data_IF_488974778429
#
_entry.id   IF_488974778429
#
_cell.length_a   1.000
_cell.length_b   1.000
_cell.length_c   1.000
_cell.angle_alpha   90.00
_cell.angle_beta   90.00
_cell.angle_gamma   90.00
#
_symmetry.space_group_name_H-M   'P 1'
#
loop_
_entity.id
_entity.type
_entity.pdbx_description
1 polymer ?
#
# COMPACT_ATOMS: atom_id res chain seq x y z
N UNK A 1 -17.47 -11.47 -17.38
CA UNK A 1 -17.09 -9.96 -17.11
C UNK A 1 -15.73 -9.66 -17.11
N UNK A 2 -15.25 -8.82 -18.14
CA UNK A 2 -13.91 -8.22 -18.29
C UNK A 2 -13.43 -7.09 -17.14
N UNK A 3 -12.94 -7.52 -15.94
CA UNK A 3 -12.43 -6.64 -14.76
C UNK A 3 -11.30 -5.62 -15.61
N UNK A 4 -12.00 -4.41 -15.98
CA UNK A 4 -11.46 -3.61 -16.27
C UNK A 4 -10.11 -3.26 -15.78
N UNK A 5 -9.30 -3.24 -15.63
CA UNK A 5 -8.01 -2.86 -14.61
C UNK A 5 -7.16 -1.35 -14.74
N UNK A 6 -7.42 -0.65 -13.91
CA UNK A 6 -6.58 0.63 -14.20
C UNK A 6 -5.20 0.34 -14.96
N UNK A 7 -4.46 1.31 -15.78
CA UNK A 7 -3.04 1.30 -15.94
C UNK A 7 -2.74 1.60 -15.01
N UNK A 8 -2.46 2.26 -14.24
CA UNK A 8 -2.31 3.11 -13.38
C UNK A 8 -2.15 2.05 -11.51
N UNK A 9 -1.16 2.07 -10.58
CA UNK A 9 -1.44 1.18 -9.40
C UNK A 9 -1.11 2.20 -8.90
N UNK A 10 -1.28 1.91 -7.34
CA UNK A 10 -1.19 2.54 -5.78
C UNK A 10 -0.18 1.64 -5.03
N UNK A 11 0.86 1.53 -4.18
CA UNK A 11 1.96 1.33 -3.71
C UNK A 11 1.44 1.50 -2.27
N UNK A 12 0.82 0.72 -1.30
CA UNK A 12 0.24 0.51 0.07
C UNK A 12 1.13 0.03 0.86
N UNK A 13 1.85 -0.17 2.01
CA UNK A 13 1.98 -0.60 3.12
C UNK A 13 1.10 -1.13 4.43
N UNK A 14 0.49 -1.62 4.27
CA UNK A 14 -0.74 -1.65 5.54
C UNK A 14 0.23 -1.82 7.07
N UNK A 15 -0.40 -1.48 7.98
CA UNK A 15 0.26 -2.22 9.37
C UNK A 15 -0.69 -3.16 9.98
N UNK A 16 0.40 -3.40 10.70
CA UNK A 16 -0.34 -4.68 11.72
C UNK A 16 -1.37 -4.56 12.06
N UNK A 17 -2.55 -5.38 12.89
CA UNK A 17 -3.44 -4.35 13.48
C UNK A 17 -3.14 -4.03 14.61
N UNK A 18 -2.22 -4.81 15.07
CA UNK A 18 -1.43 -4.00 16.45
C UNK A 18 -0.68 -2.76 16.62
N UNK A 19 -0.57 -2.37 15.39
CA UNK A 19 0.46 -1.01 15.47
C UNK A 19 0.04 -0.21 16.16
N UNK A 20 -1.38 0.15 16.56
CA UNK A 20 -1.67 1.21 18.30
C UNK A 20 -0.75 0.65 19.38
N UNK A 21 -0.41 -0.34 19.55
CA UNK A 21 -0.12 -0.86 20.68
C UNK A 21 1.76 -0.49 20.82
N UNK A 22 2.01 -0.09 20.15
CA UNK A 22 3.70 0.16 19.90
C UNK A 22 3.71 1.70 19.52
N UNK A 23 2.63 2.35 18.66
CA UNK A 23 2.66 4.16 19.36
C UNK A 23 1.66 4.41 19.38
N UNK A 24 0.72 4.90 20.28
CA UNK A 24 0.06 5.77 21.15
C UNK A 24 -0.41 6.77 19.76
N UNK A 25 0.12 7.29 19.25
CA UNK A 25 -0.43 8.71 18.47
C UNK A 25 -1.17 7.94 17.11
N UNK A 26 -0.75 6.79 16.89
CA UNK A 26 -1.29 6.16 15.76
C UNK A 26 -2.56 4.79 16.50
N UNK A 27 -3.12 5.09 17.11
CA UNK A 27 -4.81 4.86 18.31
C UNK A 27 -5.43 5.24 17.52
N UNK A 28 -6.18 4.01 16.90
CA UNK A 28 -7.64 4.58 16.73
C UNK A 28 -7.74 4.88 14.83
N UNK A 29 -6.63 5.09 14.52
CA UNK A 29 -6.79 5.37 12.60
C UNK A 29 -7.47 3.54 12.51
N UNK A 30 -8.44 3.52 11.27
CA UNK A 30 -8.88 2.14 10.58
C UNK A 30 -8.23 1.90 9.50
N UNK A 31 -6.82 2.79 9.19
CA UNK A 31 -5.77 2.03 7.97
C UNK A 31 -5.05 2.92 7.83
N UNK A 32 -3.78 2.29 8.36
CA UNK A 32 -2.89 2.67 8.94
C UNK A 32 -1.77 2.00 7.38
N UNK A 33 -1.83 3.24 6.29
CA UNK A 33 -1.08 2.86 5.10
C UNK A 33 0.49 3.64 5.26
N UNK A 34 1.22 3.37 4.42
CA UNK A 34 2.64 4.14 4.63
C UNK A 34 3.15 3.64 3.13
N UNK A 35 4.28 4.54 2.99
CA UNK A 35 5.50 4.56 1.91
C UNK A 35 6.06 3.36 1.86
N UNK A 36 6.46 2.72 0.95
CA UNK A 36 7.65 1.87 1.22
C UNK A 36 8.80 1.65 2.12
N UNK A 37 9.20 2.48 2.25
CA UNK A 37 11.01 3.13 2.88
C UNK A 37 10.44 3.37 4.37
N UNK A 38 9.25 3.90 4.66
CA UNK A 38 8.32 4.40 5.71
C UNK A 38 8.28 3.22 6.87
N UNK A 39 7.68 2.02 5.87
CA UNK A 39 7.14 0.70 6.30
C UNK A 39 8.40 0.05 6.63
N UNK A 40 9.30 0.10 5.66
CA UNK A 40 10.70 -0.74 5.94
C UNK A 40 11.29 -0.05 7.51
N UNK A 41 11.44 0.95 7.35
CA UNK A 41 12.04 1.69 8.58
C UNK A 41 11.45 1.53 10.10
N UNK A 42 9.96 1.87 10.20
CA UNK A 42 9.53 1.24 11.32
C UNK A 42 9.41 -0.21 11.79
N UNK A 43 9.46 -0.89 10.85
CA UNK A 43 8.96 -2.08 11.06
C UNK A 43 7.61 -2.98 11.54
N UNK A 44 7.23 -1.63 11.59
CA UNK A 44 5.46 -1.78 12.34
C UNK A 44 4.88 -2.33 10.80
N UNK A 45 5.00 -2.63 9.71
CA UNK A 45 4.15 -2.72 8.49
C UNK A 45 4.62 -4.31 8.36
N UNK A 46 3.57 -5.17 7.86
CA UNK A 46 3.76 -6.32 7.51
C UNK A 46 3.01 -6.95 5.84
N UNK A 47 2.52 -6.12 5.04
CA UNK A 47 1.86 -6.68 3.93
C UNK A 47 2.01 -5.70 3.08
N UNK A 48 2.21 -5.60 2.25
CA UNK A 48 2.78 -4.96 0.54
C UNK A 48 1.18 -4.90 -0.45
N UNK A 49 0.11 -3.80 -0.57
CA UNK A 49 -0.86 -3.87 -1.13
C UNK A 49 -0.77 -3.11 -2.28
N UNK A 50 -1.09 -3.65 -3.22
CA UNK A 50 -0.78 -3.09 -4.72
C UNK A 50 -2.06 -2.72 -5.35
N UNK A 51 -3.23 -1.47 -5.36
CA UNK A 51 -4.41 -1.16 -5.24
C UNK A 51 -4.26 -0.67 -6.97
N UNK A 52 -5.49 -0.92 -7.81
CA UNK A 52 -5.67 -0.31 -8.97
C UNK A 52 -6.10 1.17 -8.62
N UNK A 53 -5.20 2.15 -8.93
CA UNK A 53 -5.47 3.58 -8.77
C UNK A 53 -6.22 4.05 -9.93
N UNK A 54 -7.45 5.26 -9.64
CA UNK A 54 -7.95 5.62 -10.44
C UNK A 54 -8.86 6.95 -11.01
N UNK A 55 -7.92 7.58 -9.45
CA UNK A 55 -8.39 8.93 -9.26
C UNK A 55 -7.11 10.02 -9.70
N UNK A 56 -7.60 11.37 -9.45
CA UNK A 56 -6.45 12.45 -9.35
C UNK A 56 -6.19 13.01 -8.01
N UNK A 57 -6.90 12.36 -7.19
CA UNK A 57 -6.63 13.00 -6.07
C UNK A 57 -4.46 12.61 -4.87
N UNK A 58 -4.36 13.46 -4.55
CA UNK A 58 -3.66 13.30 -3.81
C UNK A 58 -3.10 12.58 -2.27
N UNK A 59 -3.20 10.60 -2.76
CA UNK A 59 -3.84 10.37 -1.60
C UNK A 59 -2.28 10.00 -0.53
N UNK A 60 -2.37 10.55 0.69
CA UNK A 60 -1.23 10.37 1.55
C UNK A 60 -1.21 9.46 2.43
N UNK A 61 -0.14 8.78 2.53
CA UNK A 61 0.06 8.37 3.96
C UNK A 61 -0.19 8.94 5.27
N UNK A 62 -0.33 8.12 6.53
CA UNK A 62 -0.79 8.53 7.59
C UNK A 62 0.22 9.49 8.46
N UNK A 63 1.44 10.16 7.98
CA UNK A 63 2.19 11.27 7.84
C UNK A 63 2.00 12.44 6.85
N UNK A 64 1.40 12.02 5.98
CA UNK A 64 0.71 13.28 5.01
C UNK A 64 1.73 12.85 3.55
N UNK A 65 2.52 12.07 3.58
CA UNK A 65 3.57 11.62 2.52
C UNK A 65 2.53 11.13 1.26
N UNK A 66 2.86 11.57 0.16
CA UNK A 66 2.55 10.87 -1.25
C UNK A 66 2.64 9.66 -1.33
N UNK A 67 1.33 8.90 -1.26
CA UNK A 67 2.09 7.55 -1.88
C UNK A 67 3.04 7.44 -3.41
N UNK A 68 3.41 6.51 -3.40
CA UNK A 68 3.84 5.60 -5.22
C UNK A 68 2.74 5.60 -5.66
N UNK A 69 2.67 6.03 -6.55
CA UNK A 69 1.98 5.75 -8.31
C UNK A 69 2.75 5.28 -9.39
N UNK A 70 2.82 4.23 -10.06
CA UNK A 70 2.95 3.40 -10.64
C UNK A 70 2.68 3.32 -11.85
N UNK A 71 2.95 3.20 -13.21
CA UNK A 71 2.16 2.01 -14.42
C UNK A 71 2.63 1.01 -13.96
N UNK A 72 1.47 0.41 -14.65
CA UNK A 72 1.64 -1.37 -14.14
C UNK A 72 2.86 -2.27 -14.86
N UNK A 73 3.33 -1.57 -16.21
CA UNK A 73 4.54 -2.06 -16.95
C UNK A 73 6.07 -1.77 -15.99
N UNK A 74 5.90 -0.85 -14.65
CA UNK A 74 6.71 -0.31 -13.97
C UNK A 74 7.13 -1.44 -12.89
N UNK A 75 5.94 -2.37 -12.76
CA UNK A 75 6.16 -2.98 -11.56
C UNK A 75 7.22 -4.34 -11.82
N UNK A 76 8.07 -4.45 -10.32
CA UNK A 76 8.58 -5.74 -10.59
C UNK A 76 8.23 -6.86 -10.67
N UNK A 77 8.67 -8.27 -10.98
CA UNK A 77 7.78 -9.01 -11.08
C UNK A 77 6.85 -9.79 -9.61
N UNK A 78 7.96 -9.62 -8.56
CA UNK A 78 7.12 -9.62 -7.50
C UNK A 78 5.97 -8.76 -6.83
N UNK A 79 5.66 -7.41 -7.35
CA UNK A 79 4.48 -6.56 -7.85
C UNK A 79 3.36 -7.01 -8.16
N UNK A 80 3.93 -7.63 -9.43
CA UNK A 80 2.50 -7.68 -10.59
C UNK A 80 2.20 -9.00 -9.95
N UNK A 81 3.10 -10.11 -9.54
CA UNK A 81 2.12 -11.32 -8.27
C UNK A 81 1.79 -10.18 -7.62
N UNK A 82 1.66 -10.06 -6.46
CA UNK A 82 0.75 -8.91 -5.67
C UNK A 82 -0.09 -8.32 -6.06
N UNK A 83 -0.07 -7.60 -7.04
CA UNK A 83 -1.31 -7.42 -7.66
C UNK A 83 -2.27 -7.94 -8.97
N UNK A 84 -2.00 -8.83 -9.00
CA UNK A 84 -3.15 -10.36 -9.42
C UNK A 84 -3.50 -10.56 -8.09
N UNK A 85 -3.55 -10.14 -6.84
CA UNK A 85 -4.31 -10.92 -5.86
C UNK A 85 -4.02 -12.74 -5.27
N UNK A 86 -2.87 -12.82 -6.51
CA UNK A 86 -2.10 -14.33 -5.94
C UNK A 86 -1.83 -14.24 -4.33
N UNK A 87 -1.89 -15.43 -3.81
CA UNK A 87 -1.56 -15.31 -2.22
C UNK A 87 -0.43 -16.37 -2.82
N UNK A 88 0.74 -16.01 -1.84
CA UNK A 88 2.01 -16.81 -2.04
C UNK A 88 1.43 -18.36 -1.90
N UNK A 89 1.90 -19.48 -2.41
CA UNK A 89 1.82 -20.64 -2.45
C UNK A 89 2.58 -21.15 -0.85
#
# INVERSE_FOLDING_TARGET
MKIVKSNRVIIKYRAADQVSRTNNSLAGCYSYYAKGQDALDSGMFCEKLILPYWGDERITDFVGKQFVIKNRDELTPDEQYIAAGCSRP
#
